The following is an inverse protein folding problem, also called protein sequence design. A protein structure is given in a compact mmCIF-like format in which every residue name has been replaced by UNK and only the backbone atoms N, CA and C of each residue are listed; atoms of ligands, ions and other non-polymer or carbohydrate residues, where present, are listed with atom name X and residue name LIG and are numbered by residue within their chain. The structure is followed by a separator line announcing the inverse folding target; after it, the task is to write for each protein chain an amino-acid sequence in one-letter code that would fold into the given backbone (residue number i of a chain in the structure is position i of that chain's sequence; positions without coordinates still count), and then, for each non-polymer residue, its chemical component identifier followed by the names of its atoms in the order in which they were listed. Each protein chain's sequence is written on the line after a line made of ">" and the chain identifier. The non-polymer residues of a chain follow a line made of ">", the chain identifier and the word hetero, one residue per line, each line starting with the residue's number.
data_IF_348205921880
#
_entry.id   IF_348205921880
#
_cell.length_a   1.000
_cell.length_b   1.000
_cell.length_c   1.000
_cell.angle_alpha   90.00
_cell.angle_beta   90.00
_cell.angle_gamma   90.00
#
_symmetry.space_group_name_H-M   'P 1'
#
loop_
_entity.id
_entity.type
_entity.pdbx_description
1 polymer ?
#
# COMPACT_ATOMS: atom_id res chain seq x y z
N UNK A 1 -14.09 -18.70 3.64
CA UNK A 1 -13.47 -18.22 4.45
C UNK A 1 -14.09 -17.69 6.09
N UNK A 2 -12.97 -17.33 6.67
CA UNK A 2 -13.74 -17.20 8.47
C UNK A 2 -14.68 -15.96 8.05
N UNK A 3 -15.70 -16.32 8.88
CA UNK A 3 -16.68 -15.19 9.20
C UNK A 3 -16.07 -14.07 9.47
N UNK A 4 -14.64 -14.05 10.93
CA UNK A 4 -14.80 -12.97 11.33
C UNK A 4 -13.41 -11.84 10.29
N UNK A 5 -12.84 -12.78 9.60
CA UNK A 5 -12.31 -12.04 8.53
C UNK A 5 -13.01 -11.30 7.71
N UNK A 6 -14.15 -11.78 6.89
CA UNK A 6 -15.01 -11.04 6.29
C UNK A 6 -15.80 -9.85 7.13
N UNK A 7 -16.19 -10.41 8.21
CA UNK A 7 -16.70 -9.09 9.02
C UNK A 7 -15.35 -7.90 9.58
N UNK A 8 -14.27 -7.97 9.77
CA UNK A 8 -13.13 -7.15 10.05
C UNK A 8 -12.46 -6.66 8.32
N UNK A 9 -13.54 -7.22 6.74
CA UNK A 9 -12.61 -6.87 5.35
C UNK A 9 -13.03 -5.41 5.81
N UNK A 10 -11.92 -4.16 5.05
CA UNK A 10 -12.33 -3.04 5.42
C UNK A 10 -13.17 -2.96 4.05
N UNK A 11 -14.24 -1.63 4.17
CA UNK A 11 -15.36 -1.12 3.62
C UNK A 11 -14.88 -0.73 2.66
N UNK A 12 -13.76 0.09 2.27
CA UNK A 12 -12.99 0.87 1.29
C UNK A 12 -13.43 2.58 1.19
N UNK A 13 -14.80 2.53 2.39
CA UNK A 13 -15.11 4.08 1.76
C UNK A 13 -14.81 5.11 2.80
N UNK A 14 -13.40 4.74 3.52
CA UNK A 14 -13.05 5.75 3.94
C UNK A 14 -11.54 6.08 3.73
N UNK A 15 -11.93 7.31 2.42
CA UNK A 15 -10.42 7.98 1.93
C UNK A 15 -9.68 8.71 2.99
N UNK A 16 -7.93 8.47 3.17
CA UNK A 16 -7.46 9.28 3.73
C UNK A 16 -7.21 10.83 3.13
N UNK A 17 -7.32 11.62 3.82
CA UNK A 17 -7.59 13.21 3.39
C UNK A 17 -6.27 14.08 4.41
N UNK A 18 -5.57 13.57 4.86
CA UNK A 18 -4.76 14.44 5.64
C UNK A 18 -3.27 13.85 4.90
N UNK A 19 -2.19 13.81 5.77
CA UNK A 19 -0.78 13.75 5.10
C UNK A 19 -0.69 11.79 5.17
N UNK A 20 -0.40 11.76 3.65
CA UNK A 20 -0.34 10.30 3.50
C UNK A 20 1.13 9.95 2.93
N UNK A 21 1.67 9.05 3.84
CA UNK A 21 2.57 8.34 2.63
C UNK A 21 2.16 6.97 2.37
N UNK A 22 2.91 6.91 1.04
CA UNK A 22 2.51 5.59 0.47
C UNK A 22 4.42 5.08 -0.37
N UNK A 23 3.97 3.33 -0.01
CA UNK A 23 5.45 3.18 -0.53
C UNK A 23 4.85 1.34 -0.95
N UNK A 24 5.42 1.07 -1.56
CA UNK A 24 5.90 -0.66 -1.93
C UNK A 24 6.51 -1.47 -1.42
N UNK A 25 6.54 -2.59 -1.03
CA UNK A 25 7.42 -3.25 -0.65
C UNK A 25 7.02 -4.83 -0.79
N UNK A 26 7.86 -5.97 -0.29
CA UNK A 26 7.50 -7.57 -0.62
C UNK A 26 7.32 -8.06 0.50
N UNK A 27 6.59 -9.07 0.61
CA UNK A 27 6.23 -10.20 1.95
C UNK A 27 6.19 -11.28 1.76
N UNK A 28 7.12 -11.99 2.37
CA UNK A 28 7.39 -13.48 1.89
C UNK A 28 9.05 -13.84 2.59
N UNK A 29 9.14 -15.30 2.51
CA UNK A 29 10.54 -15.47 2.85
C UNK A 29 11.70 -15.18 2.19
N UNK A 30 12.88 -15.69 2.90
CA UNK A 30 14.35 -15.23 1.46
C UNK A 30 14.39 -15.75 0.59
N UNK A 31 14.89 -15.48 -0.54
CA UNK A 31 14.95 -15.94 -1.84
C UNK A 31 15.82 -15.99 -2.04
N UNK A 32 16.71 -17.29 -2.30
CA UNK A 32 17.79 -16.95 -2.78
C UNK A 32 18.78 -16.41 -3.85
N UNK A 33 19.86 -15.83 -4.00
CA UNK A 33 20.29 -14.82 -5.02
C UNK A 33 19.16 -14.24 -5.43
N UNK A 34 18.00 -13.55 -5.09
CA UNK A 34 17.00 -12.72 -5.40
C UNK A 34 16.65 -11.65 -4.12
N UNK A 35 17.60 -10.39 -4.58
CA UNK A 35 17.82 -8.99 -3.31
C UNK A 35 17.17 -8.09 -3.67
N UNK A 36 16.07 -7.34 -2.75
CA UNK A 36 15.32 -5.90 -3.11
C UNK A 36 13.89 -6.22 -3.60
N UNK A 37 13.72 -5.82 -4.83
CA UNK A 37 12.53 -5.63 -5.48
C UNK A 37 12.49 -6.44 -7.00
N UNK A 38 12.62 -8.13 -6.50
CA UNK A 38 12.53 -8.69 -7.76
C UNK A 38 11.39 -9.37 -7.85
N UNK A 39 11.21 -9.18 -9.57
CA UNK A 39 10.08 -9.21 -10.39
C UNK A 39 9.64 -10.71 -10.01
N UNK A 40 10.71 -11.67 -10.80
CA UNK A 40 10.30 -12.94 -10.44
C UNK A 40 10.44 -13.77 -9.56
N UNK A 41 10.33 -13.09 -7.93
CA UNK A 41 10.16 -13.62 -6.83
C UNK A 41 8.80 -14.62 -6.27
N UNK A 42 9.24 -15.63 -5.23
CA UNK A 42 8.28 -15.80 -4.46
C UNK A 42 7.46 -15.08 -3.80
N UNK A 43 7.62 -13.76 -3.13
CA UNK A 43 7.50 -12.65 -2.17
C UNK A 43 5.94 -12.78 -2.89
N UNK A 44 5.44 -12.18 -2.22
CA UNK A 44 4.17 -11.20 -3.02
C UNK A 44 4.38 -10.03 -2.86
N UNK A 45 4.10 -8.72 -3.70
CA UNK A 45 4.41 -7.69 -3.87
C UNK A 45 3.17 -6.75 -3.05
N UNK A 46 3.23 -6.06 -2.58
CA UNK A 46 2.04 -5.31 -1.95
C UNK A 46 2.52 -3.92 -2.17
N UNK A 47 1.15 -2.95 -1.90
CA UNK A 47 1.38 -1.31 -1.97
C UNK A 47 0.74 -0.49 -0.31
N UNK A 48 1.16 0.13 0.31
CA UNK A 48 0.50 0.46 1.43
C UNK A 48 0.67 2.16 1.82
N UNK A 49 -0.36 2.50 2.18
CA UNK A 49 -0.92 3.72 2.28
C UNK A 49 -0.86 4.05 3.76
N UNK A 50 -0.70 5.33 4.67
CA UNK A 50 -0.50 5.48 5.62
C UNK A 50 -0.83 6.83 6.34
N UNK A 51 -1.58 7.38 6.47
CA UNK A 51 -1.96 8.18 7.42
C UNK A 51 -1.23 8.86 8.55
N UNK A 52 -0.92 10.24 8.66
CA UNK A 52 0.00 10.64 9.80
C UNK A 52 -1.09 11.30 10.84
N UNK A 53 -1.07 11.49 11.75
CA UNK A 53 -1.94 12.29 12.74
C UNK A 53 -0.80 13.71 12.16
N UNK A 54 -1.44 15.06 12.82
CA UNK A 54 -0.53 15.98 12.72
C UNK A 54 0.88 16.34 13.48
N UNK A 55 0.80 14.89 14.36
CA UNK A 55 2.33 14.77 15.61
C UNK A 55 3.24 13.89 14.56
N UNK A 56 2.64 13.46 13.47
CA UNK A 56 3.63 12.42 12.98
C UNK A 56 3.43 11.50 13.12
N UNK A 57 2.47 10.81 14.08
CA UNK A 57 2.29 9.11 14.55
C UNK A 57 1.41 8.88 13.31
N UNK A 58 1.44 7.20 13.49
CA UNK A 58 0.27 6.79 12.37
C UNK A 58 -1.34 6.79 13.12
N UNK A 59 -2.11 7.17 11.95
CA UNK A 59 -3.64 7.14 12.55
C UNK A 59 -4.44 6.28 11.62
N UNK A 60 -4.08 6.10 10.17
CA UNK A 60 -4.92 5.00 9.21
C UNK A 60 -3.49 4.10 8.59
N UNK A 61 -4.04 2.76 8.01
CA UNK A 61 -3.16 2.06 7.33
C UNK A 61 -4.04 1.18 5.83
N UNK A 62 -3.90 1.53 4.64
CA UNK A 62 -4.40 0.66 4.14
C UNK A 62 -3.65 0.04 3.41
N UNK A 63 -3.53 -1.19 2.73
CA UNK A 63 -2.49 -2.16 2.20
C UNK A 63 -3.55 -3.48 0.77
N UNK A 64 -2.92 -2.82 -0.50
CA UNK A 64 -3.36 -4.12 -1.14
C UNK A 64 -2.14 -4.54 -1.83
N UNK A 65 -2.31 -6.16 -2.52
CA UNK A 65 -1.79 -6.61 -3.16
C UNK A 65 -1.49 -5.99 -4.43
N UNK A 66 -0.12 -5.82 -5.36
CA UNK A 66 -0.10 -5.40 -6.29
C UNK A 66 0.30 -7.02 -7.21
N UNK A 67 0.72 -6.83 -8.59
CA UNK A 67 0.70 -8.43 -9.25
C UNK A 67 2.59 -7.67 -9.56
N UNK A 68 2.75 -6.12 -10.19
CA UNK A 68 4.15 -5.76 -10.09
C UNK A 68 4.24 -4.27 -9.90
N UNK A 69 5.53 -3.86 -9.67
CA UNK A 69 5.86 -2.45 -9.55
C UNK A 69 5.18 -1.33 -10.44
N UNK A 70 4.44 -1.50 -11.39
CA UNK A 70 4.25 -0.07 -12.34
C UNK A 70 3.47 0.63 -12.04
N UNK A 71 3.34 1.68 -12.30
CA UNK A 71 2.64 2.83 -11.95
C UNK A 71 0.96 2.23 -12.26
N UNK A 72 0.29 1.82 -13.25
CA UNK A 72 -0.66 1.23 -13.63
C UNK A 72 -1.07 0.20 -12.49
N UNK A 73 0.01 -0.51 -11.75
CA UNK A 73 -0.85 -1.51 -10.24
C UNK A 73 -0.76 -0.35 -8.79
N UNK A 74 -0.14 0.85 -9.45
CA UNK A 74 -0.02 1.45 -8.21
C UNK A 74 -0.85 2.40 -8.12
N UNK A 75 -1.62 2.70 -9.28
CA UNK A 75 -2.63 3.94 -9.29
C UNK A 75 -3.41 3.56 -8.26
N UNK A 76 -4.23 2.52 -8.04
CA UNK A 76 -5.14 2.10 -7.14
C UNK A 76 -5.50 2.19 -5.93
N UNK A 77 -3.88 2.41 -5.05
CA UNK A 77 -4.22 2.59 -3.72
C UNK A 77 -4.72 4.07 -3.78
N UNK A 78 -4.12 5.08 -4.41
CA UNK A 78 -4.69 6.44 -4.45
C UNK A 78 -6.01 6.26 -4.78
N UNK A 79 -6.51 5.59 -5.83
CA UNK A 79 -7.94 6.16 -6.38
C UNK A 79 -8.62 5.30 -5.45
N UNK A 80 -8.92 4.42 -4.58
CA UNK A 80 -9.57 3.66 -3.85
C UNK A 80 -9.23 4.24 -2.53
N UNK A 81 -8.54 4.66 -1.78
CA UNK A 81 -8.43 4.80 -0.37
C UNK A 81 -7.75 6.15 -0.05
N UNK A 82 -7.17 7.54 -1.03
CA UNK A 82 -6.59 8.14 -0.59
C UNK A 82 -7.54 9.22 -1.63
N UNK A 83 -8.06 10.43 -0.54
CA UNK A 83 -8.69 11.52 -0.99
C UNK A 83 -7.61 12.15 -1.82
N UNK A 84 -8.45 13.42 -3.10
CA UNK A 84 -7.76 13.77 -4.24
C UNK A 84 -7.00 14.92 -3.59
N UNK A 85 -7.69 15.57 -1.91
CA UNK A 85 -7.30 16.57 -1.16
C UNK A 85 -6.42 16.28 -0.02
N UNK A 86 -5.82 14.80 -0.23
CA UNK A 86 -4.70 14.66 0.65
C UNK A 86 -3.60 14.90 0.13
N UNK A 87 -2.51 15.39 1.26
CA UNK A 87 -0.96 15.63 0.46
C UNK A 87 0.27 14.33 1.13
N UNK A 88 0.34 13.64 -0.84
CA UNK A 88 0.96 12.31 -0.40
C UNK A 88 2.16 12.67 -0.65
N UNK A 89 3.23 12.27 -0.04
CA UNK A 89 4.68 11.82 0.00
C UNK A 89 4.78 10.09 -0.35
N UNK A 90 5.39 10.21 -1.38
CA UNK A 90 5.76 8.71 -2.01
C UNK A 90 7.76 8.65 -2.25
N UNK A 91 8.17 7.51 -2.31
CA UNK A 91 9.65 7.92 -2.93
C UNK A 91 10.11 7.61 -3.89
N UNK A 92 9.20 8.70 -4.67
CA UNK A 92 9.39 9.22 -6.21
C UNK A 92 10.15 8.29 -7.15
N UNK A 93 8.62 7.47 -7.52
CA UNK A 93 8.53 5.93 -8.45
C UNK A 93 8.57 6.80 -9.47
N UNK A 94 9.48 6.57 -10.32
CA UNK A 94 9.58 6.63 -12.25
C UNK A 94 8.02 6.29 -13.15
N UNK A 95 6.84 5.88 -12.33
CA UNK A 95 5.78 5.22 -12.67
C UNK A 95 5.03 6.93 -13.76
#
# INVERSE_FOLDING_TARGET
>A
MLKVREAMASSGNNPMDGDVHVDEFVLGGRDERKIGRSYDGKKKKAVTAVQLTGEGKVERMYTMKIDDFSAQSLQYIFINHISRNAKVTTDKWRG
#
